data_IF_797319729900
#
_entry.id   IF_797319729900
#
_cell.length_a   1.000
_cell.length_b   1.000
_cell.length_c   1.000
_cell.angle_alpha   90.00
_cell.angle_beta   90.00
_cell.angle_gamma   90.00
#
_symmetry.space_group_name_H-M   'P 1'
#
loop_
_entity.id
_entity.type
_entity.pdbx_description
1 polymer ?
#
# COMPACT_ATOMS: atom_id res chain seq x y z
N UNK A 1 1.78 42.78 17.54
CA UNK A 1 0.61 42.82 16.72
C UNK A 1 1.01 41.44 16.44
N UNK A 2 -0.84 40.70 16.06
CA UNK A 2 -0.91 39.04 16.16
C UNK A 2 -0.25 38.70 14.70
N UNK A 3 0.85 37.69 14.68
CA UNK A 3 1.45 37.34 13.35
C UNK A 3 0.30 35.85 12.91
N UNK A 4 -0.74 36.58 12.44
CA UNK A 4 -1.68 35.69 11.26
C UNK A 4 -1.20 35.15 10.61
N UNK A 5 -1.02 33.98 10.24
CA UNK A 5 -0.66 33.68 8.84
C UNK A 5 -1.81 33.08 8.27
N UNK A 6 -1.42 33.01 7.24
CA UNK A 6 -3.27 32.09 6.27
C UNK A 6 -2.22 30.79 5.85
N UNK A 7 -3.18 29.84 6.26
CA UNK A 7 -3.39 28.24 5.44
C UNK A 7 -3.98 28.39 4.12
N UNK A 8 -3.39 28.21 3.18
CA UNK A 8 -4.14 27.81 1.95
C UNK A 8 -4.49 26.54 1.31
N UNK A 9 -5.36 26.56 0.50
CA UNK A 9 -5.15 25.04 -0.50
C UNK A 9 -3.91 25.16 -1.16
N UNK A 10 -3.62 23.88 -1.26
CA UNK A 10 -1.98 23.53 -2.18
C UNK A 10 -2.34 23.38 -3.72
N UNK A 11 -0.96 23.67 -4.29
CA UNK A 11 -1.27 23.20 -5.59
C UNK A 11 -1.91 21.75 -6.01
N UNK A 12 -2.95 21.85 -6.35
CA UNK A 12 -4.14 20.35 -6.30
C UNK A 12 -4.19 20.04 -7.95
N UNK A 13 -2.92 20.50 -9.07
CA UNK A 13 -3.32 20.50 -10.38
C UNK A 13 -4.38 21.37 -11.07
N UNK A 14 -4.64 20.32 -11.89
CA UNK A 14 -5.52 21.26 -13.49
C UNK A 14 -6.93 21.69 -12.33
N UNK A 15 -7.25 21.18 -11.32
CA UNK A 15 -8.99 20.58 -10.55
C UNK A 15 -8.97 22.74 -10.12
N UNK A 16 -9.95 23.04 -10.36
CA UNK A 16 -10.67 24.61 -10.02
C UNK A 16 -12.02 24.41 -9.25
N UNK A 17 -12.80 25.08 -8.52
CA UNK A 17 -13.48 24.69 -7.78
C UNK A 17 -14.21 23.30 -7.08
N UNK A 18 -13.18 23.01 -6.37
CA UNK A 18 -13.30 21.48 -5.27
C UNK A 18 -13.90 22.04 -4.06
N UNK A 19 -15.02 21.14 -4.05
CA UNK A 19 -15.75 20.99 -2.64
C UNK A 19 -15.18 20.35 -1.61
N UNK A 20 -15.53 20.98 -0.58
CA UNK A 20 -14.55 20.42 1.03
C UNK A 20 -15.32 19.53 1.45
N UNK A 21 -15.39 18.38 1.53
CA UNK A 21 -16.06 17.60 2.44
C UNK A 21 -15.96 17.08 3.53
N UNK A 22 -15.02 17.24 4.42
CA UNK A 22 -14.50 17.17 5.56
C UNK A 22 -13.89 18.13 6.36
N UNK A 23 -14.24 18.72 7.42
CA UNK A 23 -13.65 19.89 8.01
C UNK A 23 -13.03 19.31 9.40
N UNK A 24 -11.76 19.49 9.95
CA UNK A 24 -11.16 18.43 10.76
C UNK A 24 -11.00 19.76 12.31
N UNK A 25 -11.18 21.08 11.71
CA UNK A 25 -10.56 22.15 12.41
C UNK A 25 -11.92 22.56 12.95
N UNK A 26 -12.05 24.07 14.09
CA UNK A 26 -12.48 24.68 14.80
C UNK A 26 -11.93 26.08 14.88
N UNK A 27 -12.37 27.09 15.21
CA UNK A 27 -12.17 28.13 15.50
C UNK A 27 -11.47 27.94 17.29
N UNK A 28 -10.10 28.46 17.39
CA UNK A 28 -9.69 27.94 19.20
C UNK A 28 -8.96 26.66 18.64
N UNK A 29 -9.06 25.88 18.35
CA UNK A 29 -8.12 24.48 18.30
C UNK A 29 -6.25 25.01 17.76
N UNK A 30 -5.75 24.23 18.63
CA UNK A 30 -4.00 24.35 18.18
C UNK A 30 -3.96 22.97 17.29
N UNK A 31 -2.90 23.38 16.11
CA UNK A 31 -3.13 22.85 14.96
C UNK A 31 -1.01 22.60 14.67
N UNK A 32 -0.91 21.59 14.75
CA UNK A 32 0.69 21.49 14.02
C UNK A 32 0.90 21.25 12.67
N UNK A 33 2.40 21.71 12.15
CA UNK A 33 2.34 20.86 10.63
C UNK A 33 1.95 19.90 10.21
N UNK A 34 1.06 19.43 9.35
CA UNK A 34 1.09 18.26 9.14
C UNK A 34 -0.27 17.86 9.90
N UNK A 35 -1.17 17.96 10.81
CA UNK A 35 -2.33 18.31 10.72
C UNK A 35 -3.63 18.69 9.99
N UNK A 36 -4.35 17.25 9.59
CA UNK A 36 -5.45 17.50 8.90
C UNK A 36 -5.92 18.70 8.50
N UNK A 37 -6.35 19.61 8.04
CA UNK A 37 -7.39 20.54 8.12
C UNK A 37 -8.89 20.59 7.45
N UNK A 38 -8.55 19.78 6.35
CA UNK A 38 -9.81 19.88 5.77
C UNK A 38 -9.60 18.88 4.41
N UNK A 39 -10.64 17.78 3.81
CA UNK A 39 -11.01 17.01 3.07
C UNK A 39 -11.32 17.61 1.99
N UNK A 40 -10.74 17.67 0.86
CA UNK A 40 -11.23 18.11 -0.95
C UNK A 40 -11.43 16.66 -1.59
N UNK A 41 -12.48 17.17 -2.34
CA UNK A 41 -13.22 16.00 -3.06
C UNK A 41 -13.33 16.41 -4.58
N UNK A 42 -12.23 15.96 -5.64
CA UNK A 42 -12.06 16.10 -6.55
C UNK A 42 -13.04 14.96 -7.60
N UNK A 43 -13.34 14.97 -9.12
CA UNK A 43 -13.96 14.55 -9.79
C UNK A 43 -12.67 13.05 -9.79
N UNK A 44 -11.74 13.21 -9.54
CA UNK A 44 -10.93 11.61 -9.70
C UNK A 44 -10.09 11.19 -7.96
N UNK A 45 -10.16 11.87 -7.39
CA UNK A 45 -9.46 11.24 -5.83
C UNK A 45 -10.26 12.79 -4.76
N UNK A 46 -10.55 12.45 -3.19
CA UNK A 46 -9.77 13.00 -2.18
C UNK A 46 -8.69 13.19 -1.97
N UNK A 47 -8.64 14.40 -1.24
CA UNK A 47 -7.57 14.91 -0.51
C UNK A 47 -7.59 15.80 0.64
N UNK A 48 -6.64 15.30 1.49
CA UNK A 48 -6.42 15.84 3.23
C UNK A 48 -5.42 17.25 2.70
N UNK A 49 -5.97 18.58 2.90
CA UNK A 49 -5.07 19.50 3.18
C UNK A 49 -4.31 19.82 4.05
N UNK A 50 -3.20 19.47 4.39
CA UNK A 50 -2.24 19.52 5.65
C UNK A 50 -1.78 20.84 6.06
N UNK A 51 -1.76 20.81 7.31
CA UNK A 51 -1.41 22.26 8.24
C UNK A 51 0.07 23.02 7.81
N UNK A 52 0.44 23.88 7.32
CA UNK A 52 1.82 24.11 7.26
C UNK A 52 2.29 24.99 7.98
N UNK A 53 1.57 25.34 9.28
CA UNK A 53 2.28 25.89 10.32
C UNK A 53 1.80 25.29 12.00
N UNK A 54 1.91 25.84 12.82
CA UNK A 54 1.99 25.60 14.53
C UNK A 54 1.73 26.62 15.08
N UNK A 55 0.28 26.84 15.15
CA UNK A 55 -0.60 27.87 16.30
C UNK A 55 -1.86 27.34 16.57
N UNK A 56 -2.42 28.57 17.16
CA UNK A 56 -4.15 28.72 17.53
C UNK A 56 -4.78 29.27 16.12
N UNK A 57 -6.00 28.25 15.89
CA UNK A 57 -7.07 29.15 14.39
C UNK A 57 -7.33 30.01 15.32
N UNK A 58 -7.81 31.44 14.74
CA UNK A 58 -8.24 32.48 14.97
C UNK A 58 -9.70 32.62 13.95
N UNK A 59 -9.46 32.06 12.78
CA UNK A 59 -10.47 32.35 11.87
C UNK A 59 -10.78 31.44 11.29
N UNK A 60 -12.09 30.27 11.18
CA UNK A 60 -11.95 29.21 9.54
C UNK A 60 -13.03 29.92 8.89
N UNK A 61 -12.55 29.90 7.15
CA UNK A 61 -13.24 30.60 6.25
C UNK A 61 -14.02 29.82 5.64
N UNK A 62 -13.88 28.53 5.82
CA UNK A 62 -14.61 27.65 4.80
C UNK A 62 -15.52 26.76 5.60
N UNK A 63 -16.58 26.51 4.98
CA UNK A 63 -17.62 25.40 5.47
C UNK A 63 -17.83 24.16 4.97
N UNK A 64 -18.15 22.68 5.50
CA UNK A 64 -19.02 21.73 4.60
C UNK A 64 -19.14 22.10 3.04
N UNK A 65 -19.11 21.36 2.19
CA UNK A 65 -19.62 22.50 0.99
C UNK A 65 -19.18 23.15 0.16
N UNK A 66 -18.29 24.24 0.85
CA UNK A 66 -17.49 25.02 0.13
C UNK A 66 -17.08 24.93 -1.44
N UNK A 67 -16.76 25.55 -1.63
CA UNK A 67 -15.88 24.87 -3.04
C UNK A 67 -15.03 26.58 -3.30
N UNK A 68 -13.32 25.60 -3.30
CA UNK A 68 -12.37 25.99 -3.10
C UNK A 68 -11.31 25.98 -4.38
N UNK A 69 -10.38 26.86 -5.55
CA UNK A 69 -9.16 26.34 -5.80
C UNK A 69 -7.93 26.68 -5.12
N UNK A 70 -7.09 26.27 -5.88
CA UNK A 70 -6.05 26.22 -5.41
C UNK A 70 -5.56 27.71 -4.80
N UNK A 71 -4.78 27.82 -3.77
CA UNK A 71 -4.84 29.44 -2.98
C UNK A 71 -5.41 30.12 -2.57
N UNK A 72 -6.52 29.11 -2.65
CA UNK A 72 -7.73 29.73 -1.49
C UNK A 72 -7.51 29.76 0.21
N UNK A 73 -7.85 30.84 0.74
CA UNK A 73 -6.94 30.52 2.24
C UNK A 73 -8.55 29.82 2.64
N UNK A 74 -8.21 28.79 3.76
CA UNK A 74 -9.03 27.68 4.28
C UNK A 74 -8.90 28.23 5.74
N UNK A 75 -7.83 28.65 6.71
CA UNK A 75 -7.75 29.15 8.19
C UNK A 75 -7.06 30.33 7.98
N UNK A 76 -7.20 30.46 8.86
CA UNK A 76 -5.76 31.81 10.22
C UNK A 76 -5.62 31.34 10.94
N UNK A 77 -4.16 31.04 11.28
CA UNK A 77 -3.78 30.62 12.28
C UNK A 77 -2.83 32.32 13.10
N UNK A 78 -2.74 31.95 14.38
CA UNK A 78 -1.83 32.86 15.09
C UNK A 78 -1.07 31.64 15.40
N UNK A 79 0.32 32.30 14.76
CA UNK A 79 1.68 31.40 14.78
C UNK A 79 2.05 31.93 16.57
N UNK A 80 2.05 31.17 16.82
CA UNK A 80 2.36 31.55 18.67
C UNK A 80 3.94 30.53 18.54
N UNK A 81 4.90 31.33 19.28
CA UNK A 81 6.06 31.07 20.11
C UNK A 81 6.24 29.79 20.97
N UNK A 82 7.14 28.85 20.47
CA UNK A 82 6.41 27.25 21.63
C UNK A 82 6.20 27.72 22.35
N UNK A 83 4.73 27.31 23.01
CA UNK A 83 4.15 27.12 24.22
C UNK A 83 4.47 25.45 24.44
N UNK A 84 4.85 25.22 25.89
CA UNK A 84 5.22 24.63 26.39
C UNK A 84 4.20 23.41 26.56
N UNK A 85 4.55 21.88 26.81
CA UNK A 85 3.85 21.12 27.14
C UNK A 85 2.41 21.34 27.87
N UNK A 86 1.16 20.78 27.07
CA UNK A 86 0.38 20.59 27.92
C UNK A 86 -0.01 18.95 28.07
N UNK A 87 0.15 18.25 29.37
CA UNK A 87 -0.14 17.14 29.46
C UNK A 87 -1.33 16.18 28.54
N UNK A 88 -1.02 15.24 27.93
CA UNK A 88 -2.31 14.75 27.20
C UNK A 88 -3.53 14.43 27.72
N UNK A 89 -4.88 14.28 27.70
CA UNK A 89 -6.08 13.76 28.45
C UNK A 89 -5.92 12.39 28.45
N UNK A 90 -5.53 11.42 28.71
CA UNK A 90 -5.54 9.83 28.79
C UNK A 90 -6.64 9.21 28.36
N UNK A 91 -6.63 9.27 27.21
CA UNK A 91 -7.65 7.72 26.65
C UNK A 91 -7.60 6.73 26.94
N UNK A 92 -8.65 5.37 28.22
CA UNK A 92 -8.28 4.73 28.91
C UNK A 92 -7.29 3.55 27.73
N UNK A 93 -6.25 3.76 28.84
CA UNK A 93 -5.65 2.24 28.27
C UNK A 93 -5.67 1.08 28.34
N UNK A 94 -5.86 0.58 27.26
CA UNK A 94 -5.19 -1.23 26.61
C UNK A 94 -4.07 -1.43 27.84
N UNK A 95 -3.64 -2.15 28.40
CA UNK A 95 -3.07 -3.03 28.96
C UNK A 95 -1.19 -2.58 27.81
N UNK A 96 -0.86 -2.21 28.33
CA UNK A 96 0.88 -1.80 27.84
C UNK A 96 1.45 -3.27 28.42
N UNK A 97 2.00 -3.83 27.52
CA UNK A 97 2.87 -4.65 27.63
C UNK A 97 4.04 -4.12 27.43
N UNK A 98 4.38 -4.03 29.06
CA UNK A 98 5.64 -3.28 29.15
C UNK A 98 6.99 -3.84 28.03
N UNK A 99 6.93 -2.09 27.78
CA UNK A 99 8.10 -2.25 26.71
C UNK A 99 9.40 -2.41 27.14
N UNK A 100 10.29 -3.81 26.45
CA UNK A 100 11.26 -3.88 26.97
C UNK A 100 12.08 -3.02 26.53
N UNK A 101 13.20 -2.91 27.67
CA UNK A 101 14.69 -1.89 27.16
C UNK A 101 14.78 -2.28 25.69
N UNK A 102 15.48 -1.70 25.14
CA UNK A 102 16.30 -1.44 23.65
C UNK A 102 16.61 -2.82 24.05
N UNK A 103 16.69 -3.77 23.83
CA UNK A 103 18.05 -5.16 23.52
C UNK A 103 18.81 -4.27 22.26
N UNK A 104 20.01 -3.81 23.06
CA UNK A 104 21.41 -3.63 22.06
C UNK A 104 21.58 -4.14 20.90
N UNK A 105 21.38 -3.85 19.79
CA UNK A 105 21.06 -4.39 18.40
C UNK A 105 22.53 -5.23 18.23
N UNK A 106 22.46 -6.46 18.37
CA UNK A 106 23.88 -7.21 18.11
C UNK A 106 25.06 -6.40 17.26
N UNK A 107 25.94 -6.39 17.40
CA UNK A 107 26.83 -5.67 16.97
C UNK A 107 27.06 -6.11 15.68
N UNK A 108 26.96 -5.41 14.56
CA UNK A 108 26.78 -6.45 13.18
C UNK A 108 27.97 -6.58 12.89
N UNK A 109 28.06 -7.80 12.36
CA UNK A 109 29.54 -8.65 11.96
C UNK A 109 29.75 -8.01 10.50
N UNK A 110 30.85 -7.96 10.35
CA UNK A 110 31.39 -7.82 8.84
C UNK A 110 31.93 -9.03 8.15
N UNK A 111 31.29 -9.23 6.40
CA UNK A 111 31.39 -9.73 5.89
C UNK A 111 32.99 -9.81 5.54
N UNK A 112 33.96 -10.64 5.50
CA UNK A 112 35.16 -10.81 5.01
C UNK A 112 35.32 -11.08 3.76
N UNK A 113 34.26 -12.03 2.87
CA UNK A 113 34.23 -12.71 1.77
C UNK A 113 34.15 -11.99 0.46
N UNK A 114 34.22 -12.33 -0.54
CA UNK A 114 34.21 -11.13 -1.64
C UNK A 114 32.31 -11.48 -2.34
N UNK A 115 31.93 -9.95 -2.63
CA UNK A 115 30.72 -10.36 -3.10
C UNK A 115 30.77 -11.00 -4.82
N UNK A 116 29.86 -11.16 -4.84
CA UNK A 116 29.16 -11.97 -6.60
C UNK A 116 28.92 -10.79 -6.73
N UNK A 117 28.34 -9.77 -6.29
CA UNK A 117 27.51 -8.68 -7.65
C UNK A 117 27.48 -7.37 -6.51
N UNK A 118 27.73 -6.34 -7.02
CA UNK A 118 27.88 -5.01 -6.50
C UNK A 118 26.80 -4.06 -7.17
N UNK A 119 25.78 -3.22 -6.09
CA UNK A 119 24.84 -2.13 -6.40
C UNK A 119 25.54 -0.83 -5.75
N UNK A 120 24.70 0.61 -6.55
CA UNK A 120 24.91 1.79 -5.46
C UNK A 120 23.00 1.17 -4.43
N UNK A 121 22.05 0.87 -4.67
CA UNK A 121 20.97 0.44 -4.66
C UNK A 121 20.55 -0.55 -4.72
N UNK A 122 20.49 -1.55 -3.23
CA UNK A 122 19.35 -2.21 -3.11
C UNK A 122 18.40 -2.60 -3.08
N UNK A 123 17.28 -3.44 -3.21
CA UNK A 123 15.89 -3.12 -3.28
C UNK A 123 15.22 -4.62 -2.88
N UNK A 124 14.82 -5.08 -1.63
CA UNK A 124 14.53 -6.37 -1.09
C UNK A 124 13.20 -6.18 -1.34
N UNK A 125 12.45 -7.00 -2.17
CA UNK A 125 11.40 -6.79 -2.32
C UNK A 125 10.72 -6.22 -3.73
N UNK A 126 9.77 -6.80 -4.61
CA UNK A 126 9.61 -6.34 -5.93
C UNK A 126 8.01 -6.18 -5.92
N UNK A 127 7.44 -5.52 -4.95
CA UNK A 127 5.79 -5.23 -4.80
C UNK A 127 6.11 -3.84 -5.30
N UNK A 128 4.86 -3.42 -5.14
CA UNK A 128 4.54 -1.70 -5.12
C UNK A 128 5.58 -0.62 -4.76
N UNK A 129 5.93 -0.77 -3.72
CA UNK A 129 7.22 -0.19 -2.85
C UNK A 129 8.26 -0.64 -3.58
N UNK A 130 8.83 -1.80 -3.84
CA UNK A 130 9.91 -1.87 -4.20
C UNK A 130 9.99 -1.87 -5.94
N UNK A 131 9.35 -1.89 -6.69
CA UNK A 131 9.77 -1.87 -7.77
C UNK A 131 9.68 -0.32 -8.25
N UNK A 132 8.96 0.41 -7.68
CA UNK A 132 8.75 1.73 -7.54
C UNK A 132 10.27 2.47 -7.21
N UNK A 133 10.49 2.28 -6.11
CA UNK A 133 12.14 2.70 -5.82
C UNK A 133 13.01 2.03 -6.45
N UNK A 134 13.16 1.15 -7.03
CA UNK A 134 13.98 0.37 -7.84
C UNK A 134 14.01 1.41 -9.19
N UNK A 135 12.70 1.35 -10.13
CA UNK A 135 12.84 2.22 -11.32
C UNK A 135 13.06 3.66 -11.23
N UNK A 136 12.66 4.26 -9.68
CA UNK A 136 12.59 5.89 -9.48
C UNK A 136 14.42 5.86 -8.93
N UNK A 137 15.31 4.70 -8.30
CA UNK A 137 16.57 4.57 -8.44
C UNK A 137 17.47 4.40 -9.87
N UNK A 138 17.05 4.02 -10.55
CA UNK A 138 18.05 4.33 -12.05
C UNK A 138 17.50 4.84 -12.55
N UNK A 139 15.99 5.40 -12.66
CA UNK A 139 15.89 7.14 -13.34
C UNK A 139 16.80 8.13 -12.72
N UNK A 140 17.66 7.88 -11.62
CA UNK A 140 18.67 8.76 -11.05
C UNK A 140 19.80 8.37 -10.63
N UNK A 141 19.98 7.68 -12.33
CA UNK A 141 21.56 6.96 -12.24
C UNK A 141 21.75 6.01 -11.66
N UNK A 142 21.45 5.35 -10.22
CA UNK A 142 22.06 4.63 -9.64
C UNK A 142 21.98 2.75 -10.48
N UNK A 143 22.96 2.44 -10.38
CA UNK A 143 23.31 0.83 -10.50
C UNK A 143 22.29 0.14 -9.22
N UNK A 144 21.33 -0.63 -10.04
CA UNK A 144 20.11 -1.00 -9.07
C UNK A 144 19.94 -2.50 -8.81
N UNK A 145 19.80 -2.88 -8.21
CA UNK A 145 19.46 -4.48 -7.84
C UNK A 145 18.48 -4.64 -7.06
N UNK A 146 17.59 -5.52 -7.77
CA UNK A 146 16.41 -6.16 -6.96
C UNK A 146 16.44 -7.45 -6.63
N UNK A 147 16.03 -7.78 -4.95
CA UNK A 147 16.34 -9.21 -4.57
C UNK A 147 14.26 -9.30 -4.41
N UNK A 148 14.26 -10.76 -5.15
CA UNK A 148 12.77 -11.09 -5.05
C UNK A 148 12.66 -12.33 -5.03
N UNK A 149 11.96 -13.26 -3.94
CA UNK A 149 12.04 -14.64 -4.15
C UNK A 149 11.09 -15.27 -5.35
N UNK A 150 9.86 -14.47 -6.08
CA UNK A 150 8.98 -14.87 -6.39
C UNK A 150 9.45 -15.21 -8.27
N UNK A 151 8.84 -15.82 -8.89
CA UNK A 151 8.72 -15.44 -10.27
C UNK A 151 8.24 -14.44 -11.22
N UNK A 152 7.80 -13.56 -10.46
CA UNK A 152 6.82 -12.71 -11.02
C UNK A 152 7.06 -11.25 -10.23
N UNK A 153 7.95 -10.43 -10.75
CA UNK A 153 7.71 -8.84 -10.15
C UNK A 153 6.06 -8.01 -9.69
N UNK A 154 5.86 -7.43 -8.46
CA UNK A 154 4.80 -6.91 -8.21
C UNK A 154 4.17 -7.46 -7.20
N UNK A 155 4.80 -8.23 -6.58
CA UNK A 155 4.62 -8.74 -4.73
C UNK A 155 2.98 -9.36 -4.78
N UNK A 156 2.72 -9.05 -3.25
CA UNK A 156 1.30 -9.68 -3.29
C UNK A 156 0.29 -8.80 -3.89
N UNK A 157 0.20 -7.36 -3.90
CA UNK A 157 -0.49 -6.48 -4.63
C UNK A 157 -1.10 -7.31 -5.94
N UNK A 158 0.15 -7.05 -6.71
CA UNK A 158 -0.54 -7.64 -8.05
C UNK A 158 -0.96 -9.46 -8.72
N UNK A 159 -0.30 -9.87 -7.70
CA UNK A 159 0.19 -11.58 -7.73
C UNK A 159 -1.18 -12.46 -7.30
N UNK A 160 -1.28 -11.89 -6.15
CA UNK A 160 -2.30 -12.82 -5.39
C UNK A 160 -3.22 -11.18 -4.24
N UNK A 161 -3.19 -9.80 -4.36
CA UNK A 161 -4.11 -9.35 -3.55
C UNK A 161 -4.79 -7.86 -4.56
N UNK A 162 -4.35 -7.09 -4.83
CA UNK A 162 -5.93 -5.60 -4.99
C UNK A 162 -6.04 -6.36 -6.62
N UNK A 163 -5.23 -6.59 -7.64
CA UNK A 163 -5.17 -6.76 -8.58
C UNK A 163 -6.05 -8.09 -9.32
N UNK A 164 -5.78 -9.31 -8.82
CA UNK A 164 -6.83 -10.18 -9.16
C UNK A 164 -7.96 -9.86 -8.16
N UNK A 165 -8.27 -9.12 -7.34
CA UNK A 165 -9.11 -9.32 -6.46
C UNK A 165 -10.16 -8.10 -6.72
N UNK A 166 -9.88 -6.96 -7.38
CA UNK A 166 -10.24 -6.15 -8.28
C UNK A 166 -10.87 -6.49 -9.93
N UNK A 167 -10.56 -7.46 -10.66
CA UNK A 167 -10.46 -7.81 -11.78
C UNK A 167 -11.73 -9.12 -11.08
N UNK A 168 -11.63 -9.49 -10.29
CA UNK A 168 -12.81 -10.38 -9.78
C UNK A 168 -14.57 -9.24 -9.24
N UNK A 169 -13.90 -8.73 -8.07
CA UNK A 169 -14.77 -7.47 -7.94
C UNK A 169 -15.54 -6.61 -9.35
N UNK A 170 -14.76 -6.48 -10.42
CA UNK A 170 -15.57 -5.51 -11.54
C UNK A 170 -16.74 -7.16 -12.34
N UNK A 171 -16.42 -7.84 -12.16
CA UNK A 171 -17.41 -8.85 -12.66
C UNK A 171 -18.62 -9.35 -11.69
N UNK A 172 -18.51 -9.06 -10.73
CA UNK A 172 -19.39 -8.98 -9.46
C UNK A 172 -20.17 -7.79 -9.52
N UNK A 173 -20.13 -6.59 -9.96
CA UNK A 173 -20.13 -5.62 -9.99
C UNK A 173 -21.46 -5.36 -11.22
N UNK A 174 -20.68 -5.85 -12.53
CA UNK A 174 -21.41 -6.43 -13.65
C UNK A 174 -22.90 -6.58 -12.98
N UNK A 175 -22.48 -7.85 -12.36
CA UNK A 175 -23.70 -9.29 -11.60
C UNK A 175 -24.73 -8.28 -10.97
N UNK A 176 -24.29 -7.39 -10.41
CA UNK A 176 -25.29 -6.32 -9.20
C UNK A 176 -26.33 -5.52 -10.03
N UNK A 177 -25.17 -4.86 -11.27
CA UNK A 177 -25.72 -3.64 -11.84
C UNK A 177 -27.10 -4.16 -12.97
N UNK A 178 -26.96 -5.59 -13.39
CA UNK A 178 -27.77 -6.44 -14.19
C UNK A 178 -28.87 -6.50 -13.35
N UNK A 179 -28.79 -7.17 -11.92
CA UNK A 179 -29.89 -7.45 -11.21
C UNK A 179 -30.89 -6.28 -10.95
N UNK A 180 -30.02 -5.27 -10.91
CA UNK A 180 -30.82 -3.82 -10.42
C UNK A 180 -31.88 -3.57 -11.61
N UNK A 181 -30.90 -3.36 -12.79
CA UNK A 181 -31.77 -2.92 -14.14
C UNK A 181 -33.24 -3.02 -14.39
N UNK A 182 -33.97 -3.98 -13.80
CA UNK A 182 -35.23 -4.07 -13.55
C UNK A 182 -36.02 -3.37 -12.95
N UNK A 183 -35.38 -2.49 -12.27
CA UNK A 183 -36.18 -1.20 -11.45
C UNK A 183 -35.90 0.45 -12.29
N UNK A 184 -35.40 -0.02 -13.39
CA UNK A 184 -35.18 0.60 -14.58
C UNK A 184 -35.76 0.65 -15.66
N UNK A 185 -36.65 -0.56 -16.06
CA UNK A 185 -37.38 -1.07 -17.35
C UNK A 185 -36.61 -2.50 -18.12
N UNK A 186 -35.31 -2.76 -17.63
CA UNK A 186 -34.24 -3.18 -18.42
C UNK A 186 -34.40 -4.74 -17.36
N UNK A 187 -35.04 -5.70 -18.22
CA UNK A 187 -34.72 -7.15 -17.48
C UNK A 187 -33.66 -8.09 -17.50
N UNK A 188 -32.46 -8.72 -17.33
CA UNK A 188 -31.66 -9.65 -17.35
C UNK A 188 -32.64 -11.24 -17.02
N UNK A 189 -31.91 -12.49 -17.47
CA UNK A 189 -32.08 -12.88 -16.93
C UNK A 189 -31.08 -13.84 -15.97
N UNK A 190 -31.12 -14.59 -15.55
CA UNK A 190 -30.52 -14.95 -14.15
C UNK A 190 -28.64 -15.15 -14.98
N UNK A 191 -27.76 -14.85 -14.02
CA UNK A 191 -26.60 -15.14 -15.02
C UNK A 191 -25.67 -16.27 -14.72
N UNK A 192 -24.85 -16.94 -15.86
CA UNK A 192 -24.84 -17.78 -15.79
C UNK A 192 -22.79 -17.81 -15.76
N UNK A 193 -22.66 -18.56 -14.62
CA UNK A 193 -21.04 -18.12 -14.32
C UNK A 193 -20.34 -18.83 -14.74
N UNK A 194 -19.03 -18.97 -15.50
CA UNK A 194 -18.36 -19.96 -15.94
C UNK A 194 -17.04 -19.40 -15.12
N UNK A 195 -16.82 -20.52 -14.30
CA UNK A 195 -15.44 -19.75 -13.03
C UNK A 195 -14.49 -20.43 -14.01
N UNK A 196 -14.23 -21.65 -14.67
CA UNK A 196 -13.13 -21.38 -15.39
C UNK A 196 -13.07 -20.68 -16.52
N UNK A 197 -13.32 -20.11 -16.53
CA UNK A 197 -13.44 -18.61 -17.87
C UNK A 197 -13.02 -16.94 -17.10
N UNK A 198 -13.80 -17.54 -15.90
CA UNK A 198 -13.46 -16.40 -14.98
C UNK A 198 -12.09 -16.37 -14.31
N UNK A 199 -11.80 -17.61 -13.77
CA UNK A 199 -10.25 -17.75 -13.31
C UNK A 199 -9.35 -17.14 -14.71
N UNK A 200 -9.55 -17.71 -15.71
CA UNK A 200 -9.00 -17.19 -16.79
C UNK A 200 -8.38 -15.97 -17.08
N UNK A 201 -9.60 -15.16 -17.50
CA UNK A 201 -9.80 -13.69 -17.18
C UNK A 201 -8.96 -12.82 -15.95
N UNK A 202 -8.92 -13.52 -15.14
CA UNK A 202 -8.06 -12.98 -14.00
C UNK A 202 -7.28 -12.53 -13.67
N UNK A 203 -6.32 -14.05 -14.43
CA UNK A 203 -4.92 -13.98 -15.13
C UNK A 203 -4.53 -13.41 -16.04
N UNK A 204 -5.15 -13.51 -17.21
CA UNK A 204 -4.97 -12.16 -17.92
C UNK A 204 -4.61 -10.81 -17.73
N UNK A 205 -5.80 -10.34 -16.65
CA UNK A 205 -5.24 -9.30 -15.90
C UNK A 205 -3.95 -9.55 -15.24
N UNK A 206 -3.69 -9.92 -14.15
CA UNK A 206 -2.58 -10.31 -13.58
C UNK A 206 -1.39 -10.16 -14.28
N UNK A 207 -1.27 -11.52 -15.57
CA UNK A 207 -0.48 -11.39 -16.29
C UNK A 207 0.06 -10.41 -17.21
N UNK A 208 -1.06 -9.44 -17.73
CA UNK A 208 -0.86 -8.41 -18.39
C UNK A 208 0.47 -7.14 -17.69
N UNK A 209 0.00 -7.00 -16.22
CA UNK A 209 0.31 -6.36 -15.68
C UNK A 209 1.67 -6.45 -15.26
N UNK A 210 1.81 -7.76 -14.57
CA UNK A 210 3.12 -8.36 -14.24
C UNK A 210 4.46 -8.39 -15.44
N UNK A 211 3.73 -9.12 -16.39
CA UNK A 211 4.39 -8.62 -17.70
C UNK A 211 5.19 -7.35 -18.18
N UNK A 212 3.94 -6.38 -18.20
CA UNK A 212 4.51 -4.77 -18.00
C UNK A 212 5.33 -4.32 -17.23
N UNK A 213 5.68 -4.92 -16.19
CA UNK A 213 6.42 -4.33 -14.85
C UNK A 213 7.82 -5.17 -15.69
N UNK A 214 7.61 -6.41 -15.89
CA UNK A 214 8.80 -7.08 -16.00
C UNK A 214 9.69 -6.32 -17.45
N UNK A 215 8.81 -5.58 -18.32
CA UNK A 215 9.07 -5.29 -19.68
C UNK A 215 10.25 -3.79 -19.28
N UNK A 216 9.26 -2.90 -18.19
CA UNK A 216 9.80 -1.76 -17.65
C UNK A 216 11.25 -2.05 -16.83
N UNK A 217 11.10 -3.04 -15.66
CA UNK A 217 12.75 -3.46 -15.39
C UNK A 217 13.78 -3.58 -16.22
N UNK A 218 13.23 -4.38 -17.51
CA UNK A 218 14.31 -4.61 -19.01
C UNK A 218 14.58 -3.62 -19.29
N UNK A 219 14.10 -2.16 -19.76
CA UNK A 219 14.07 -1.36 -20.43
C UNK A 219 14.82 -0.50 -19.47
N UNK A 220 14.67 -0.04 -18.40
CA UNK A 220 15.77 0.76 -17.43
C UNK A 220 16.96 -0.37 -16.69
N UNK A 221 16.97 -1.50 -17.48
CA UNK A 221 18.47 -2.41 -17.08
C UNK A 221 18.48 -2.30 -15.52
N UNK A 222 17.58 -2.58 -14.99
CA UNK A 222 17.13 -3.07 -13.21
C UNK A 222 17.66 -4.69 -13.83
N UNK A 223 18.62 -5.10 -12.75
CA UNK A 223 19.40 -6.59 -12.30
C UNK A 223 18.46 -7.15 -11.38
N UNK A 224 18.13 -7.96 -11.70
CA UNK A 224 16.87 -9.26 -10.91
C UNK A 224 17.81 -10.21 -10.59
N UNK A 225 17.86 -10.26 -8.81
CA UNK A 225 18.25 -11.64 -8.05
C UNK A 225 17.01 -12.42 -8.10
N UNK A 226 16.93 -13.20 -8.20
CA UNK A 226 15.84 -14.18 -7.26
C UNK A 226 16.63 -15.17 -6.52
N UNK A 227 15.40 -15.09 -5.06
CA UNK A 227 15.67 -15.74 -4.13
C UNK A 227 15.15 -14.94 -2.75
N UNK A 228 15.90 -15.56 -2.01
CA UNK A 228 15.58 -15.42 -0.28
C UNK A 228 16.53 -14.23 0.07
N UNK A 229 16.48 -13.34 0.20
CA UNK A 229 17.67 -12.52 1.02
C UNK A 229 18.11 -12.39 2.36
N UNK A 230 19.25 -12.64 3.08
CA UNK A 230 19.59 -12.71 4.22
C UNK A 230 20.84 -11.75 4.73
N UNK A 231 20.37 -10.85 5.67
CA UNK A 231 21.40 -9.38 5.70
C UNK A 231 22.45 -10.45 6.67
N UNK A 232 24.48 -9.94 5.83
CA UNK A 232 25.06 -10.94 6.11
C UNK A 232 26.31 -9.93 7.40
N UNK A 233 25.64 -8.27 6.88
CA UNK A 233 25.55 -7.23 7.70
C UNK A 233 25.12 -5.56 6.74
N UNK A 234 25.48 -4.91 7.71
CA UNK A 234 24.94 -3.30 7.03
C UNK A 234 25.20 -3.32 5.35
N UNK A 235 26.16 -3.93 4.63
CA UNK A 235 26.32 -3.78 3.35
C UNK A 235 26.14 -4.97 2.44
N UNK A 236 26.14 -5.70 3.16
CA UNK A 236 26.06 -7.03 2.32
C UNK A 236 24.48 -8.23 3.08
N UNK A 237 24.34 -8.62 1.51
CA UNK A 237 23.57 -9.44 1.80
C UNK A 237 23.46 -10.95 0.84
N UNK A 238 23.13 -11.97 1.45
CA UNK A 238 23.11 -13.24 0.92
C UNK A 238 22.13 -13.73 0.05
N UNK A 239 21.32 -14.10 -0.64
CA UNK A 239 20.66 -14.45 -1.57
C UNK A 239 20.66 -15.61 -1.53
N UNK A 240 19.83 -16.73 -1.10
CA UNK A 240 19.39 -18.13 -1.38
C UNK A 240 18.84 -17.91 -3.13
N UNK A 241 19.42 -18.42 -3.89
CA UNK A 241 18.22 -18.41 -5.03
C UNK A 241 17.26 -19.27 -4.95
N UNK A 242 16.07 -19.11 -6.00
CA UNK A 242 15.20 -20.06 -5.89
C UNK A 242 14.70 -19.82 -7.66
N UNK A 243 13.75 -20.69 -7.98
CA UNK A 243 13.69 -21.26 -9.25
C UNK A 243 12.20 -21.46 -9.63
N UNK A 244 11.94 -22.25 -10.80
CA UNK A 244 10.60 -22.45 -10.87
C UNK A 244 9.61 -21.32 -11.06
N UNK A 245 8.56 -22.00 -11.01
CA UNK A 245 6.94 -20.79 -11.03
C UNK A 245 6.99 -20.33 -9.49
N UNK A 246 7.11 -21.47 -8.76
CA UNK A 246 7.31 -21.04 -7.11
C UNK A 246 8.65 -20.58 -6.45
N UNK A 247 8.57 -20.65 -5.11
CA UNK A 247 9.58 -20.06 -4.59
C UNK A 247 11.12 -21.15 -4.09
N UNK A 248 11.03 -22.24 -4.86
CA UNK A 248 11.59 -23.38 -4.82
C UNK A 248 13.66 -23.02 -4.85
N UNK A 249 13.83 -23.61 -3.51
CA UNK A 249 14.87 -23.20 -3.19
C UNK A 249 16.24 -23.65 -4.45
N UNK A 250 17.07 -23.47 -4.82
CA UNK A 250 18.28 -24.05 -5.20
C UNK A 250 19.67 -24.72 -4.61
N UNK A 251 19.37 -24.36 -3.62
CA UNK A 251 20.86 -24.32 -2.59
C UNK A 251 21.82 -23.28 -3.24
N UNK A 252 22.02 -22.94 -4.23
CA UNK A 252 22.89 -21.73 -4.92
C UNK A 252 22.66 -20.46 -3.98
N UNK A 253 23.83 -19.96 -3.43
CA UNK A 253 23.70 -18.65 -2.86
C UNK A 253 24.66 -17.61 -3.75
N UNK A 254 24.15 -16.50 -3.82
CA UNK A 254 25.24 -14.89 -4.17
C UNK A 254 24.99 -14.20 -3.01
N UNK A 255 26.19 -13.59 -3.13
CA UNK A 255 26.54 -12.23 -2.42
C UNK A 255 26.12 -11.42 -2.84
N UNK A 256 25.67 -10.27 -2.48
CA UNK A 256 25.36 -8.76 -3.35
C UNK A 256 25.78 -7.78 -2.10
N UNK A 257 26.87 -6.99 -2.67
CA UNK A 257 27.25 -5.62 -2.06
C UNK A 257 26.74 -4.56 -2.10
N UNK A 258 26.05 -3.36 -1.20
CA UNK A 258 25.31 -2.57 -2.00
C UNK A 258 26.39 -1.27 -0.85
N UNK A 259 25.18 -0.51 -1.46
CA UNK A 259 25.74 1.04 -0.72
C UNK A 259 25.09 1.89 0.50
N UNK A 260 23.38 1.46 -0.42
CA UNK A 260 21.84 1.74 0.48
C UNK A 260 21.30 0.85 -0.22
N UNK A 261 20.58 0.94 1.02
CA UNK A 261 19.26 -0.40 0.92
C UNK A 261 17.63 -0.27 1.23
N UNK A 262 16.52 -0.42 0.29
CA UNK A 262 15.37 -0.19 0.53
C UNK A 262 14.55 -1.80 1.28
N UNK A 263 14.30 -1.73 1.87
CA UNK A 263 13.43 -2.90 2.60
C UNK A 263 11.94 -2.41 2.16
N UNK A 264 11.72 -3.29 1.23
CA UNK A 264 10.54 -3.47 0.20
C UNK A 264 9.31 -4.92 0.85
N UNK A 265 9.71 -6.25 1.65
CA UNK A 265 9.88 -6.99 1.81
C UNK A 265 8.36 -7.38 1.81
N UNK A 266 7.61 -6.43 1.92
CA UNK A 266 5.93 -6.66 2.18
C UNK A 266 5.41 -7.35 3.32
N UNK A 267 4.42 -8.42 3.25
CA UNK A 267 3.18 -9.06 4.36
C UNK A 267 2.88 -10.03 4.40
N UNK A 268 2.62 -11.10 4.78
CA UNK A 268 2.13 -12.40 4.44
C UNK A 268 1.05 -12.26 5.32
N UNK A 269 -0.43 -13.11 5.11
CA UNK A 269 -1.52 -13.44 5.65
C UNK A 269 -0.85 -14.15 7.36
N UNK A 270 -1.80 -13.84 8.11
CA UNK A 270 -1.55 -14.95 9.68
C UNK A 270 -2.22 -15.52 9.66
N UNK A 271 -1.58 -16.74 9.97
CA UNK A 271 -2.23 -18.03 10.40
C UNK A 271 -2.37 -18.08 11.61
N UNK A 272 -3.79 -18.07 12.32
CA UNK A 272 -4.00 -18.32 13.32
C UNK A 272 -3.75 -19.39 13.89
N UNK A 273 -3.36 -20.27 15.07
CA UNK A 273 -2.66 -21.60 15.30
C UNK A 273 -3.98 -22.51 16.23
N UNK A 274 -4.66 -21.48 16.52
CA UNK A 274 -6.14 -22.42 16.73
C UNK A 274 -7.24 -23.00 15.46
N UNK A 275 -6.14 -22.57 14.41
CA UNK A 275 -7.32 -23.14 13.26
C UNK A 275 -6.74 -24.21 12.55
N UNK A 276 -7.62 -25.05 12.34
CA UNK A 276 -7.34 -26.43 12.17
C UNK A 276 -6.81 -26.29 10.47
N UNK A 277 -6.07 -27.28 10.64
CA UNK A 277 -5.63 -27.67 8.64
C UNK A 277 -6.36 -28.23 8.24
N UNK A 278 -7.48 -27.76 7.19
CA UNK A 278 -8.23 -28.00 6.03
C UNK A 278 -7.91 -27.72 4.91
N UNK A 279 -8.29 -28.15 3.92
CA UNK A 279 -8.44 -28.10 2.47
C UNK A 279 -9.73 -26.83 2.00
N UNK A 280 -10.21 -26.92 2.94
CA UNK A 280 -12.05 -26.45 2.48
C UNK A 280 -11.58 -24.67 3.37
N UNK A 281 -10.19 -24.78 4.43
CA UNK A 281 -10.03 -23.20 4.91
C UNK A 281 -8.75 -22.65 4.04
N UNK A 282 -9.18 -21.45 3.62
CA UNK A 282 -7.93 -20.26 3.01
C UNK A 282 -7.76 -18.96 3.26
N UNK A 283 -6.60 -18.70 3.59
CA UNK A 283 -6.51 -17.38 3.38
C UNK A 283 -6.73 -16.50 1.98
N UNK A 284 -6.23 -15.39 2.52
CA UNK A 284 -6.53 -14.44 0.95
C UNK A 284 -6.16 -14.80 -0.28
N UNK A 285 -5.14 -15.11 -0.44
CA UNK A 285 -4.14 -15.76 -1.38
C UNK A 285 -4.92 -17.39 -2.07
N UNK A 286 -5.26 -18.33 -1.17
CA UNK A 286 -6.44 -19.20 -1.70
C UNK A 286 -7.65 -19.20 -2.12
N UNK A 287 -8.22 -17.77 -1.40
CA UNK A 287 -9.74 -17.72 -1.44
C UNK A 287 -9.57 -17.20 -2.97
N UNK A 288 -8.39 -16.01 -3.64
CA UNK A 288 -8.10 -15.66 -4.94
C UNK A 288 -7.78 -16.95 -6.03
N UNK A 289 -7.85 -18.02 -6.07
CA UNK A 289 -7.47 -18.88 -6.82
C UNK A 289 -8.68 -18.95 -6.81
N UNK A 290 -9.50 -19.24 -6.45
CA UNK A 290 -11.32 -19.34 -7.15
C UNK A 290 -11.66 -20.77 -8.04
N UNK A 291 -11.11 -21.88 -7.28
CA UNK A 291 -11.15 -23.25 -7.05
C UNK A 291 -12.94 -23.42 -7.87
N UNK A 292 -13.69 -23.38 -6.98
CA UNK A 292 -14.85 -23.77 -6.92
C UNK A 292 -16.11 -22.50 -6.06
N UNK A 293 -17.45 -22.20 -6.19
CA UNK A 293 -18.09 -21.16 -5.90
C UNK A 293 -18.61 -21.98 -4.31
N UNK A 294 -18.54 -22.07 -3.30
CA UNK A 294 -19.65 -23.08 -1.75
C UNK A 294 -20.49 -22.49 -1.72
N UNK A 295 -21.46 -23.61 -1.58
CA UNK A 295 -22.79 -22.94 -1.28
C UNK A 295 -23.06 -22.25 0.12
N UNK A 296 -21.87 -22.19 1.10
CA UNK A 296 -22.13 -21.11 2.03
C UNK A 296 -20.62 -20.89 1.92
N UNK A 297 -20.17 -19.89 2.67
CA UNK A 297 -18.61 -19.27 2.99
C UNK A 297 -19.00 -18.67 4.32
N UNK A 298 -18.15 -19.06 5.18
CA UNK A 298 -17.54 -18.45 6.35
C UNK A 298 -16.54 -17.35 6.34
N UNK A 299 -16.64 -15.93 6.63
CA UNK A 299 -15.61 -14.86 6.26
C UNK A 299 -15.22 -14.60 7.99
N UNK A 300 -13.67 -15.08 8.01
CA UNK A 300 -13.32 -14.60 9.41
C UNK A 300 -12.56 -13.33 9.51
N UNK A 301 -13.04 -12.06 9.82
CA UNK A 301 -12.83 -11.20 9.78
C UNK A 301 -13.20 -9.61 8.91
N UNK A 302 -13.77 -8.80 9.09
CA UNK A 302 -14.56 -7.67 8.36
C UNK A 302 -13.42 -6.48 7.86
N UNK A 303 -12.52 -6.88 7.76
CA UNK A 303 -11.54 -6.13 7.39
C UNK A 303 -11.70 -5.90 5.58
N UNK A 304 -10.99 -5.40 4.85
CA UNK A 304 -11.19 -4.70 3.40
C UNK A 304 -11.24 -5.64 2.47
N UNK A 305 -10.26 -7.14 3.07
CA UNK A 305 -9.95 -8.29 1.73
C UNK A 305 -10.96 -9.31 2.45
N UNK A 306 -11.40 -9.80 3.60
CA UNK A 306 -12.59 -10.24 4.11
C UNK A 306 -14.02 -9.97 3.28
N UNK A 307 -14.21 -8.52 3.07
CA UNK A 307 -15.21 -8.11 2.65
C UNK A 307 -15.68 -8.01 1.10
N UNK A 308 -14.27 -8.01 0.91
CA UNK A 308 -14.05 -7.96 -0.99
C UNK A 308 -14.12 -9.53 -1.40
N UNK A 309 -13.58 -10.70 -0.47
CA UNK A 309 -13.86 -12.20 -0.65
C UNK A 309 -15.05 -12.68 -0.44
N UNK A 310 -15.55 -11.85 0.43
CA UNK A 310 -17.74 -12.03 0.71
C UNK A 310 -18.59 -11.69 -0.25
N UNK A 311 -18.03 -10.15 -1.25
CA UNK A 311 -18.84 -9.67 -2.41
C UNK A 311 -18.27 -10.66 -3.47
N UNK A 312 -17.30 -11.14 -3.63
CA UNK A 312 -17.17 -11.90 -5.47
C UNK A 312 -17.57 -13.40 -4.75
N UNK A 313 -17.76 -13.98 -3.67
CA UNK A 313 -18.29 -15.37 -3.63
C UNK A 313 -19.71 -15.44 -3.52
#
# INVERSE_FOLDING_TARGET
MSNLVEVKVPDIGDFSDVPVIDLFVKVGDTIKVDDAIATLESDKATMDVPSTVNGVIKEVLVQLGSRVSEGAVLIKVEAGAAAAAAAPVSAPASPSTAAAAPVAAPAAGSHGGTADMECEMLVLGAGPGGYSAAFRSVDLGMKTIIVERYATLGGVCLNVGCIPSKALLHVTEIIDEASHANDLGVSFAAPQVDIDKLRSHKEKVVGKLTGGLAGMAKGRKVDIVRGYGHFLDPNHIEVEVTEGTGQDKTGAKKVIKFQKCIIAAGSAAVHLPFIPRDPRIVDSTGALELRFVPQKMLVIGGGIIGLEMATVY
#
